data_IF_298150411899
#
_entry.id   IF_298150411899
#
_cell.length_a   1.000
_cell.length_b   1.000
_cell.length_c   1.000
_cell.angle_alpha   90.00
_cell.angle_beta   90.00
_cell.angle_gamma   90.00
#
_symmetry.space_group_name_H-M   'P 1'
#
loop_
_entity.id
_entity.type
_entity.pdbx_description
1 polymer ?
#
# COMPACT_ATOMS: atom_id res chain seq x y z
N UNK A 1 -1.94 0.42 -11.47
CA UNK A 1 -2.07 1.30 -9.90
C UNK A 1 -1.67 3.26 -9.76
N UNK A 2 -1.60 3.76 -9.19
CA UNK A 2 -1.11 5.37 -9.71
C UNK A 2 0.36 5.51 -9.42
N UNK A 3 0.78 5.85 -10.30
CA UNK A 3 2.02 6.67 -10.06
C UNK A 3 2.58 7.62 -9.01
N UNK A 4 3.20 7.51 -7.93
CA UNK A 4 3.36 8.23 -6.76
C UNK A 4 4.79 8.24 -6.54
N UNK A 5 5.11 9.78 -6.33
CA UNK A 5 6.22 9.44 -5.96
C UNK A 5 6.91 9.16 -4.61
N UNK A 6 7.69 8.87 -3.90
CA UNK A 6 8.62 8.85 -2.97
C UNK A 6 8.91 9.87 -2.13
N UNK A 7 9.09 11.27 -2.60
CA UNK A 7 8.91 12.19 -1.55
C UNK A 7 7.37 12.42 -0.76
N UNK A 8 8.10 11.90 0.70
CA UNK A 8 6.96 12.35 1.61
C UNK A 8 6.81 14.11 1.91
N UNK A 9 5.27 13.95 2.08
CA UNK A 9 4.65 15.50 2.49
C UNK A 9 5.14 15.54 4.44
N UNK A 10 5.24 16.80 4.06
CA UNK A 10 5.81 17.29 6.12
C UNK A 10 4.35 16.41 6.69
N UNK A 11 4.48 16.12 8.43
CA UNK A 11 3.38 15.49 8.78
C UNK A 11 2.34 17.07 9.22
N UNK A 12 3.07 17.88 9.09
CA UNK A 12 2.06 19.21 9.20
C UNK A 12 1.11 19.69 8.01
N UNK A 13 1.86 19.29 6.82
CA UNK A 13 0.76 19.64 5.97
C UNK A 13 0.13 18.58 5.40
N UNK A 14 0.21 17.22 6.10
CA UNK A 14 -0.44 16.29 6.03
C UNK A 14 -1.41 16.48 6.43
N UNK A 15 -1.98 16.56 7.86
CA UNK A 15 -2.23 17.08 8.74
C UNK A 15 -3.61 18.37 8.56
N UNK A 16 -2.76 19.56 7.82
CA UNK A 16 -3.54 20.86 6.84
C UNK A 16 -4.26 20.36 6.13
N UNK A 17 -3.50 19.51 5.19
CA UNK A 17 -4.39 18.84 4.35
C UNK A 17 -5.83 17.44 4.29
N UNK A 18 -5.32 17.11 5.27
CA UNK A 18 -6.62 15.85 5.34
C UNK A 18 -8.11 16.61 6.72
N UNK A 19 -7.58 17.62 7.10
CA UNK A 19 -7.95 18.46 7.96
C UNK A 19 -9.33 19.24 6.95
N UNK A 20 -8.65 20.04 6.19
CA UNK A 20 -9.02 20.69 4.92
C UNK A 20 -10.36 19.75 3.93
N UNK A 21 -9.87 18.77 3.99
CA UNK A 21 -10.16 17.29 3.10
C UNK A 21 -12.31 17.25 3.77
N UNK A 22 -11.24 16.73 5.25
CA UNK A 22 -13.06 16.25 6.13
C UNK A 22 -13.66 17.61 6.40
N UNK A 23 -13.11 18.59 6.43
CA UNK A 23 -14.15 19.82 5.98
C UNK A 23 -15.14 20.12 4.90
N UNK A 24 -14.09 19.73 3.95
CA UNK A 24 -15.23 19.75 2.57
C UNK A 24 -16.00 18.31 2.51
N UNK A 25 -15.91 17.96 2.86
CA UNK A 25 -16.49 16.52 2.87
C UNK A 25 -17.96 16.92 3.66
N UNK A 26 -17.62 16.96 5.34
CA UNK A 26 -18.58 17.07 6.12
C UNK A 26 -19.93 17.88 5.86
N UNK A 27 -19.56 19.25 5.11
CA UNK A 27 -20.31 19.83 4.43
C UNK A 27 -21.50 19.55 3.44
N UNK A 28 -21.33 18.05 3.00
CA UNK A 28 -22.01 17.69 1.71
C UNK A 28 -23.21 16.88 2.35
N UNK A 29 -24.54 17.36 1.99
CA UNK A 29 -25.70 16.56 2.10
C UNK A 29 -26.54 15.94 0.67
N UNK A 30 -25.67 16.14 -0.43
CA UNK A 30 -26.47 15.88 -1.31
C UNK A 30 -25.08 14.88 -2.19
N UNK A 31 -25.50 13.90 -3.00
CA UNK A 31 -24.74 12.95 -3.69
C UNK A 31 -24.00 13.69 -4.73
N UNK A 32 -25.22 14.43 -5.82
CA UNK A 32 -24.17 15.48 -6.92
C UNK A 32 -23.44 16.02 -6.11
N UNK A 33 -23.21 16.65 -4.86
CA UNK A 33 -21.84 18.08 -4.67
C UNK A 33 -20.72 16.92 -4.00
N UNK A 34 -21.30 15.75 -3.51
CA UNK A 34 -20.02 14.82 -3.40
C UNK A 34 -19.31 14.44 -5.05
N UNK A 35 -20.13 14.02 -6.18
CA UNK A 35 -19.56 13.53 -7.32
C UNK A 35 -19.29 14.97 -7.53
N UNK A 36 -19.41 16.35 -7.21
CA UNK A 36 -18.16 17.43 -7.76
C UNK A 36 -17.37 17.52 -7.04
N UNK A 37 -17.31 17.34 -5.89
CA UNK A 37 -15.99 17.41 -4.94
C UNK A 37 -14.85 16.51 -5.63
N UNK A 38 -15.76 14.97 -6.22
CA UNK A 38 -15.08 13.98 -6.47
C UNK A 38 -14.18 13.99 -7.94
N UNK A 39 -14.84 14.86 -8.64
CA UNK A 39 -14.37 15.53 -9.78
C UNK A 39 -13.49 16.10 -10.02
N UNK A 40 -13.26 17.06 -8.90
CA UNK A 40 -12.21 18.43 -8.92
C UNK A 40 -11.02 17.43 -8.27
N UNK A 41 -10.67 16.50 -7.70
CA UNK A 41 -9.66 15.88 -7.23
C UNK A 41 -9.28 14.48 -7.53
N UNK A 42 -9.94 13.84 -8.29
CA UNK A 42 -10.09 12.91 -8.60
C UNK A 42 -10.38 12.61 -10.20
N UNK A 43 -9.16 12.02 -10.90
CA UNK A 43 -9.57 11.32 -12.17
C UNK A 43 -10.68 10.63 -12.15
N UNK A 44 -11.29 10.48 -13.60
CA UNK A 44 -12.87 9.34 -13.88
C UNK A 44 -12.37 7.85 -13.40
N UNK A 45 -11.20 7.55 -14.20
CA UNK A 45 -10.45 6.18 -13.33
C UNK A 45 -10.61 6.48 -11.73
N UNK A 46 -10.06 6.92 -11.54
CA UNK A 46 -10.01 6.87 -9.71
C UNK A 46 -11.46 7.14 -9.08
N UNK A 47 -12.47 7.43 -9.53
CA UNK A 47 -13.32 7.96 -9.19
C UNK A 47 -13.97 5.84 -9.13
N UNK A 48 -13.75 5.90 -10.24
CA UNK A 48 -14.13 4.35 -10.79
C UNK A 48 -14.19 3.44 -9.56
N UNK A 49 -12.39 3.37 -9.56
CA UNK A 49 -12.09 2.52 -8.50
C UNK A 49 -12.23 2.88 -7.00
N UNK A 50 -12.33 4.37 -6.42
CA UNK A 50 -13.16 4.36 -5.26
C UNK A 50 -14.26 3.94 -4.86
N UNK A 51 -15.35 4.13 -5.93
CA UNK A 51 -16.46 3.57 -6.33
C UNK A 51 -16.60 2.17 -5.88
N UNK A 52 -16.14 1.36 -6.88
CA UNK A 52 -15.51 -0.12 -6.85
C UNK A 52 -15.20 -0.66 -5.12
N UNK A 53 -14.51 -0.16 -4.54
CA UNK A 53 -13.52 -0.40 -3.84
C UNK A 53 -14.87 0.10 -2.85
N UNK A 54 -15.59 0.99 -2.63
CA UNK A 54 -16.52 1.16 -1.19
C UNK A 54 -17.68 -0.35 -1.64
N UNK A 55 -18.06 -0.19 -2.90
CA UNK A 55 -18.93 -1.43 -2.95
C UNK A 55 -18.67 -2.66 -2.56
N UNK A 56 -16.94 -2.85 -2.61
CA UNK A 56 -16.57 -4.50 -2.02
C UNK A 56 -17.06 -4.11 -0.34
N UNK A 57 -16.50 -3.04 0.42
CA UNK A 57 -16.61 -2.95 1.61
C UNK A 57 -18.23 -3.27 2.05
N UNK A 58 -19.30 -2.33 1.67
CA UNK A 58 -20.70 -2.89 1.24
C UNK A 58 -21.08 -4.04 0.93
N UNK A 59 -20.36 -4.74 0.20
CA UNK A 59 -20.76 -5.91 0.17
C UNK A 59 -20.58 -7.62 0.86
N UNK A 60 -19.14 -6.78 1.05
CA UNK A 60 -18.26 -7.70 2.31
C UNK A 60 -19.10 -7.30 3.93
N UNK A 61 -19.75 -6.50 4.28
CA UNK A 61 -20.85 -5.89 5.21
C UNK A 61 -21.86 -7.06 5.77
N UNK A 62 -22.21 -6.97 4.18
CA UNK A 62 -23.48 -7.74 3.71
C UNK A 62 -23.55 -9.51 4.12
N UNK A 63 -22.12 -9.91 3.72
CA UNK A 63 -21.79 -10.98 3.80
C UNK A 63 -21.96 -11.92 2.73
N UNK A 64 -21.48 -11.42 1.26
CA UNK A 64 -21.27 -11.71 0.21
C UNK A 64 -20.29 -12.84 -0.03
N UNK A 65 -20.41 -13.38 -0.66
CA UNK A 65 -18.80 -14.58 -0.90
C UNK A 65 -18.10 -13.55 -2.09
N UNK A 66 -16.79 -13.84 -1.88
CA UNK A 66 -15.67 -13.18 -2.79
C UNK A 66 -16.17 -13.54 -4.23
N UNK A 67 -16.57 -14.30 -4.26
CA UNK A 67 -17.18 -14.63 -6.04
C UNK A 67 -17.78 -13.83 -6.70
N UNK A 68 -19.20 -13.77 -6.04
CA UNK A 68 -20.05 -12.74 -6.35
C UNK A 68 -19.77 -11.50 -6.64
N UNK A 69 -19.02 -11.38 -5.80
CA UNK A 69 -18.44 -10.09 -5.42
C UNK A 69 -17.16 -9.60 -6.87
N UNK A 70 -16.32 -10.36 -7.37
CA UNK A 70 -15.96 -10.60 -8.59
C UNK A 70 -16.73 -10.25 -9.51
N UNK A 71 -17.39 -11.44 -9.71
CA UNK A 71 -18.31 -11.01 -11.30
C UNK A 71 -19.06 -10.03 -11.08
N UNK A 72 -20.09 -9.41 -9.71
CA UNK A 72 -20.50 -8.31 -10.32
C UNK A 72 -20.14 -7.17 -10.51
N UNK A 73 -18.72 -6.53 -9.57
CA UNK A 73 -18.14 -5.67 -9.53
C UNK A 73 -16.84 -5.16 -10.63
N UNK A 74 -16.65 -6.48 -10.54
CA UNK A 74 -15.48 -6.87 -12.45
C UNK A 74 -14.29 -5.91 -11.06
N UNK A 75 -13.83 -6.90 -9.88
CA UNK A 75 -12.67 -6.56 -9.71
C UNK A 75 -12.00 -8.00 -8.72
N UNK A 76 -10.62 -7.17 -9.64
CA UNK A 76 -9.61 -8.94 -9.11
C UNK A 76 -10.12 -8.99 -7.99
N UNK A 77 -9.67 -10.69 -7.43
CA UNK A 77 -9.85 -11.59 -6.41
C UNK A 77 -8.74 -11.38 -5.23
N UNK A 78 -7.54 -10.03 -5.75
CA UNK A 78 -6.28 -9.80 -5.05
C UNK A 78 -6.65 -8.80 -4.09
N UNK A 79 -7.62 -7.61 -4.81
CA UNK A 79 -7.95 -6.41 -4.38
C UNK A 79 -8.98 -6.55 -3.32
N UNK A 80 -9.98 -7.42 -3.64
CA UNK A 80 -11.16 -7.59 -3.05
C UNK A 80 -10.35 -8.54 -1.04
N UNK A 81 -9.02 -9.10 -1.78
CA UNK A 81 -8.65 -10.13 -0.62
C UNK A 81 -7.80 -8.73 0.12
N UNK A 82 -7.63 -7.58 0.06
CA UNK A 82 -6.37 -5.99 0.07
C UNK A 82 -7.55 -5.84 0.94
N UNK A 83 -8.77 -5.19 0.71
CA UNK A 83 -9.58 -4.46 1.26
C UNK A 83 -10.29 -5.31 2.42
N UNK A 84 -10.36 -6.92 2.26
CA UNK A 84 -10.93 -7.34 3.48
C UNK A 84 -10.02 -7.72 4.72
N UNK A 85 -8.87 -7.66 4.27
CA UNK A 85 -7.94 -7.54 5.30
C UNK A 85 -7.49 -6.63 6.46
N UNK A 86 -8.03 -5.22 5.04
CA UNK A 86 -8.05 -3.74 6.10
C UNK A 86 -9.04 -3.32 6.56
N UNK A 87 -10.35 -3.65 6.48
CA UNK A 87 -11.59 -3.58 7.23
C UNK A 87 -10.90 -4.47 8.80
N UNK A 88 -10.49 -5.96 8.21
CA UNK A 88 -10.18 -6.76 9.67
C UNK A 88 -8.96 -5.97 10.58
N UNK A 89 -8.10 -5.07 10.02
CA UNK A 89 -6.98 -5.13 10.82
C UNK A 89 -7.49 -3.34 11.23
N UNK A 90 -7.44 -3.26 12.17
CA UNK A 90 -7.10 -1.60 12.66
C UNK A 90 -5.88 -1.44 12.41
N UNK A 91 -6.06 0.21 12.14
CA UNK A 91 -5.12 1.12 11.47
C UNK A 91 -3.76 0.59 11.95
N UNK A 92 -3.20 0.01 11.02
CA UNK A 92 -1.62 -0.48 10.96
C UNK A 92 -0.83 0.95 11.14
N UNK A 93 -0.22 0.83 12.52
CA UNK A 93 0.99 1.94 12.82
C UNK A 93 1.81 2.13 12.02
N UNK A 94 2.09 3.21 11.35
CA UNK A 94 2.96 3.71 10.06
C UNK A 94 4.33 2.90 11.08
N UNK A 95 4.84 1.90 10.15
CA UNK A 95 6.24 1.65 10.72
C UNK A 95 7.01 2.89 9.86
N UNK A 96 7.54 3.89 11.18
CA UNK A 96 8.60 5.07 10.80
C UNK A 96 9.79 4.68 10.38
N UNK A 97 9.74 4.46 9.31
CA UNK A 97 10.99 4.22 8.41
C UNK A 97 12.04 5.27 8.92
N UNK A 98 12.71 5.22 10.32
CA UNK A 98 13.30 5.91 10.96
C UNK A 98 14.83 4.85 11.01
N UNK A 99 15.86 5.15 9.95
CA UNK A 99 16.41 4.67 9.58
C UNK A 99 17.19 5.25 7.88
N UNK A 100 18.29 6.01 8.23
CA UNK A 100 19.06 6.44 7.07
C UNK A 100 20.28 5.42 6.95
N UNK A 101 19.99 3.90 6.48
CA UNK A 101 20.84 3.36 6.20
C UNK A 101 22.28 3.87 6.24
N UNK A 102 23.21 4.34 7.40
CA UNK A 102 24.23 4.91 6.80
C UNK A 102 25.43 3.78 6.54
N UNK A 103 26.50 4.57 5.28
CA UNK A 103 27.47 3.88 4.85
C UNK A 103 28.53 2.64 6.01
N UNK A 104 27.96 3.20 6.75
CA UNK A 104 28.49 2.21 7.90
C UNK A 104 28.01 1.04 8.23
N UNK A 105 26.63 1.22 8.49
CA UNK A 105 25.98 -0.76 8.16
C UNK A 105 26.25 -1.43 7.11
N UNK A 106 26.17 -0.71 5.65
CA UNK A 106 26.64 -1.70 4.34
C UNK A 106 27.60 -1.65 4.60
N UNK A 107 29.31 -1.55 5.37
CA UNK A 107 30.14 -1.97 5.70
C UNK A 107 30.54 -3.37 6.27
N UNK A 108 29.23 -3.59 7.51
CA UNK A 108 29.72 -4.86 7.74
C UNK A 108 28.99 -5.98 7.01
N UNK A 109 28.41 -5.37 5.99
CA UNK A 109 27.41 -6.81 5.09
C UNK A 109 28.63 -6.70 4.22
N UNK A 110 29.85 -5.90 3.44
CA UNK A 110 30.91 -6.75 2.87
C UNK A 110 32.01 -7.75 3.28
N UNK A 111 31.94 -8.35 3.87
CA UNK A 111 32.37 -9.58 4.88
C UNK A 111 31.25 -10.18 4.39
N UNK A 112 30.92 -11.29 3.04
CA UNK A 112 29.99 -12.38 2.75
C UNK A 112 30.66 -13.34 4.20
N UNK A 113 29.96 -13.79 4.94
CA UNK A 113 30.07 -14.82 5.17
C UNK A 113 31.04 -16.28 5.07
N UNK A 114 31.96 -16.55 4.92
CA UNK A 114 33.00 -17.84 4.42
C UNK A 114 32.32 -18.21 3.92
N UNK A 115 31.74 -18.82 2.93
CA UNK A 115 30.91 -19.76 2.27
C UNK A 115 31.72 -20.07 0.61
N UNK A 116 32.51 -21.52 1.02
CA UNK A 116 32.68 -21.63 -0.56
C UNK A 116 31.99 -21.36 -1.74
N UNK A 117 32.40 -21.09 -2.91
CA UNK A 117 31.86 -20.87 -4.13
C UNK A 117 30.94 -22.12 -4.18
N UNK A 118 29.83 -21.80 -4.74
CA UNK A 118 28.85 -22.97 -4.67
C UNK A 118 28.94 -23.48 -6.18
N UNK A 119 29.73 -23.09 -7.03
CA UNK A 119 30.57 -23.79 -8.60
C UNK A 119 31.67 -23.00 -8.32
N UNK A 120 32.52 -24.16 -9.18
CA UNK A 120 33.83 -23.51 -9.92
C UNK A 120 34.89 -23.66 -8.85
N UNK A 121 36.03 -23.62 -9.01
CA UNK A 121 37.63 -24.24 -8.47
C UNK A 121 38.07 -24.01 -7.16
N UNK A 122 36.94 -22.64 -6.75
CA UNK A 122 36.61 -21.97 -5.12
C UNK A 122 35.98 -23.15 -3.99
N UNK A 123 35.33 -24.05 -4.92
CA UNK A 123 34.63 -25.01 -3.97
C UNK A 123 35.15 -26.00 -2.63
N UNK A 124 36.57 -26.17 -3.02
CA UNK A 124 37.57 -27.14 -2.72
C UNK A 124 38.61 -26.60 -1.72
N UNK A 125 38.45 -25.39 -1.81
CA UNK A 125 39.80 -24.85 -1.25
C UNK A 125 40.08 -24.77 0.33
N UNK A 126 38.58 -25.26 0.61
CA UNK A 126 39.10 -25.81 2.46
C UNK A 126 39.60 -26.58 2.75
N UNK A 127 39.46 -27.63 2.02
CA UNK A 127 39.99 -29.16 2.43
C UNK A 127 41.73 -29.28 2.05
N UNK A 128 42.11 -28.21 1.51
CA UNK A 128 43.80 -27.81 1.65
C UNK A 128 44.44 -27.19 2.99
N UNK A 129 43.79 -26.80 4.15
CA UNK A 129 43.69 -26.55 5.59
C UNK A 129 43.59 -27.35 6.47
N UNK A 130 43.35 -28.96 6.05
CA UNK A 130 43.39 -29.52 7.45
C UNK A 130 44.75 -30.34 6.88
#
# INVERSE_FOLDING_TARGET
>A
MVRITKRGITKEIEEKVMNFFLRKIKNVKKIEDLNKIFSQILTKEEQIMVKKRLAIILFLREGKRCKDIQEGIDVSRTTISFIRKGLLKSPKKERKIEGKITKRDLKEIKKPPWYPAYKGKGRWQFLNSL
#
